data_IF_771332312493
#
_entry.id   IF_771332312493
#
_cell.length_a   1.000
_cell.length_b   1.000
_cell.length_c   1.000
_cell.angle_alpha   90.00
_cell.angle_beta   90.00
_cell.angle_gamma   90.00
#
_symmetry.space_group_name_H-M   'P 1'
#
loop_
_entity.id
_entity.type
_entity.pdbx_description
1 polymer ?
#
# COMPACT_ATOMS: atom_id res chain seq x y z
N UNK A 1 6.44 -63.61 5.93
CA UNK A 1 5.09 -63.36 6.31
C UNK A 1 5.09 -62.27 7.20
N UNK A 2 4.49 -60.88 7.26
CA UNK A 2 4.31 -59.74 8.60
C UNK A 2 4.85 -58.63 8.40
N UNK A 3 4.11 -57.78 7.06
CA UNK A 3 4.19 -56.77 6.72
C UNK A 3 3.16 -55.90 7.51
N UNK A 4 3.24 -54.70 8.59
CA UNK A 4 2.64 -54.53 9.35
C UNK A 4 2.96 -52.97 8.83
N UNK A 5 2.87 -52.39 8.28
CA UNK A 5 1.79 -51.27 8.30
C UNK A 5 2.25 -49.95 8.52
N UNK A 6 3.15 -48.82 7.70
CA UNK A 6 3.38 -47.62 7.54
C UNK A 6 2.49 -46.43 7.68
N UNK A 7 2.05 -46.77 8.66
CA UNK A 7 0.53 -45.56 9.33
C UNK A 7 1.70 -44.37 10.24
N UNK A 8 2.44 -43.53 9.69
CA UNK A 8 2.86 -42.51 9.55
C UNK A 8 1.57 -41.76 9.51
N UNK A 9 0.85 -41.42 10.88
CA UNK A 9 -0.14 -40.45 10.92
C UNK A 9 0.37 -39.06 10.25
N UNK A 10 0.49 -38.54 8.97
CA UNK A 10 0.35 -37.95 8.46
C UNK A 10 -0.91 -37.00 8.63
N UNK A 11 -0.88 -36.19 9.47
CA UNK A 11 -1.52 -34.92 9.32
C UNK A 11 -1.91 -34.10 7.59
N UNK A 12 -2.52 -34.73 7.25
CA UNK A 12 -2.78 -33.63 5.66
C UNK A 12 -3.23 -32.59 6.15
N UNK A 13 -2.63 -31.14 6.87
CA UNK A 13 -2.51 -30.10 6.59
C UNK A 13 -2.30 -29.91 5.30
N UNK A 14 -3.72 -28.64 4.72
CA UNK A 14 -4.04 -28.34 3.47
C UNK A 14 -3.13 -27.09 3.77
N UNK A 15 -2.07 -26.96 2.88
CA UNK A 15 -1.22 -25.54 2.37
C UNK A 15 -2.09 -24.71 2.98
N UNK A 16 -3.22 -24.23 2.98
CA UNK A 16 -4.08 -23.17 3.44
C UNK A 16 -4.45 -23.73 5.19
N UNK A 17 -4.41 -24.47 5.94
CA UNK A 17 -4.67 -24.52 7.03
C UNK A 17 -3.23 -24.39 8.05
N UNK A 18 -1.97 -24.64 6.82
CA UNK A 18 -0.69 -24.59 7.88
C UNK A 18 -0.61 -22.99 7.84
N UNK A 19 -0.96 -21.78 7.39
CA UNK A 19 -0.86 -20.68 7.23
C UNK A 19 -0.67 -19.83 8.50
N UNK A 20 0.03 -19.15 9.34
CA UNK A 20 -0.15 -18.43 10.45
C UNK A 20 -1.39 -17.75 9.98
N UNK A 21 -2.02 -17.72 11.17
CA UNK A 21 -3.36 -16.15 10.92
C UNK A 21 -2.87 -14.98 10.67
N UNK A 22 -3.54 -14.43 10.06
CA UNK A 22 -3.25 -12.59 9.64
C UNK A 22 -3.07 -11.87 10.80
N UNK A 23 -2.10 -11.51 11.63
CA UNK A 23 -2.19 -10.42 12.59
C UNK A 23 -1.89 -8.86 12.25
N UNK A 24 -1.43 -8.71 11.01
CA UNK A 24 -0.95 -7.44 10.73
C UNK A 24 -1.93 -6.31 10.64
N UNK A 25 -2.02 -5.18 10.94
CA UNK A 25 -2.54 -4.30 11.28
C UNK A 25 -2.21 -3.12 10.13
N UNK A 26 -2.84 -2.32 9.27
CA UNK A 26 -2.67 -1.54 8.97
C UNK A 26 -3.95 -0.20 8.94
N UNK A 27 -3.13 1.03 8.91
CA UNK A 27 -3.84 2.49 8.28
C UNK A 27 -4.71 2.12 7.24
N UNK A 28 -6.13 2.01 7.60
CA UNK A 28 -7.19 2.15 6.10
C UNK A 28 -8.09 3.39 6.54
N UNK A 29 -8.12 4.64 5.50
CA UNK A 29 -8.82 5.48 5.06
C UNK A 29 -8.03 5.70 3.70
N UNK A 30 -9.53 7.00 3.02
CA UNK A 30 -8.90 7.41 1.61
C UNK A 30 -9.37 9.27 2.24
N UNK A 31 -8.70 9.85 1.65
CA UNK A 31 -8.52 11.37 1.24
C UNK A 31 -8.84 12.40 0.24
N UNK A 32 -9.17 13.38 0.09
CA UNK A 32 -9.38 14.25 -1.33
C UNK A 32 -8.65 15.83 -0.59
N UNK A 33 -8.17 15.67 0.79
CA UNK A 33 -8.36 16.88 1.53
C UNK A 33 -6.55 16.74 2.03
N UNK A 34 -6.14 17.73 2.00
CA UNK A 34 -4.40 17.63 2.33
C UNK A 34 -4.80 17.81 3.63
N UNK A 35 -5.25 18.29 4.69
CA UNK A 35 -4.97 18.05 5.42
C UNK A 35 -6.55 17.48 6.89
N UNK A 36 -6.65 16.84 6.03
CA UNK A 36 -7.62 15.71 6.90
C UNK A 36 -6.70 14.70 7.83
N UNK A 37 -7.38 14.12 8.87
CA UNK A 37 -6.98 12.62 9.41
C UNK A 37 -5.59 11.52 8.74
N UNK A 38 -6.19 11.47 7.80
CA UNK A 38 -6.07 10.28 7.11
C UNK A 38 -4.48 11.17 6.32
N UNK A 39 -4.31 12.54 5.76
CA UNK A 39 -3.19 12.47 5.33
C UNK A 39 -2.19 13.45 6.59
N UNK A 40 -2.43 13.12 7.84
CA UNK A 40 -1.36 13.64 8.53
C UNK A 40 -1.61 12.71 9.90
N UNK A 41 -1.46 10.93 9.21
CA UNK A 41 -1.94 10.28 10.52
C UNK A 41 -0.04 10.09 11.06
N UNK A 42 -0.53 10.33 12.19
CA UNK A 42 1.01 10.07 13.56
C UNK A 42 1.05 8.49 13.70
N UNK A 43 1.72 7.91 13.81
CA UNK A 43 2.23 6.43 14.67
C UNK A 43 1.32 6.22 15.61
N UNK A 44 1.17 7.26 16.76
CA UNK A 44 -0.24 7.35 17.78
C UNK A 44 -1.62 7.43 17.53
N UNK A 45 -1.98 7.29 16.21
CA UNK A 45 -3.79 7.54 15.54
C UNK A 45 -4.03 6.20 15.52
N UNK A 46 -4.15 5.43 16.59
CA UNK A 46 -4.66 4.01 16.25
C UNK A 46 -6.04 3.97 16.00
N UNK A 47 -7.15 5.14 15.74
CA UNK A 47 -7.92 4.83 15.51
C UNK A 47 -8.50 4.46 13.76
N UNK A 48 -7.87 4.93 13.50
CA UNK A 48 -7.44 4.41 11.75
C UNK A 48 -6.87 2.63 11.59
N UNK A 49 -6.52 2.35 12.34
CA UNK A 49 -6.01 1.07 11.87
C UNK A 49 -7.23 -0.06 12.08
N UNK A 50 -6.42 -0.69 11.56
CA UNK A 50 -7.82 -2.21 11.18
C UNK A 50 -6.68 -3.20 10.81
N UNK A 51 -7.70 -4.27 11.46
CA UNK A 51 -6.95 -5.56 11.55
C UNK A 51 -6.72 -5.83 9.96
N UNK A 52 -5.88 -6.49 9.72
CA UNK A 52 -5.76 -7.20 7.90
C UNK A 52 -6.52 -8.68 7.98
N UNK A 53 -7.35 -8.73 6.79
CA UNK A 53 -8.08 -10.18 6.91
C UNK A 53 -7.87 -10.92 5.64
N UNK A 54 -7.76 -12.39 5.71
CA UNK A 54 -7.36 -13.25 4.75
C UNK A 54 -5.75 -13.42 4.61
N UNK A 55 -5.38 -13.04 3.04
CA UNK A 55 -4.34 -13.02 2.76
C UNK A 55 -3.61 -11.59 2.01
N UNK A 56 -4.31 -10.28 3.01
CA UNK A 56 -3.80 -9.06 3.14
C UNK A 56 -3.06 -8.98 4.06
N UNK A 57 -1.86 -9.28 3.14
CA UNK A 57 -0.47 -9.03 4.22
C UNK A 57 0.77 -8.22 4.33
N UNK A 58 0.01 -6.91 3.46
CA UNK A 58 0.84 -5.66 2.82
C UNK A 58 -0.03 -4.86 3.45
N UNK A 59 0.56 -4.02 3.97
CA UNK A 59 0.09 -2.56 4.06
C UNK A 59 0.45 -1.38 2.92
N UNK A 60 -0.60 -1.19 2.12
CA UNK A 60 -0.34 -0.14 1.09
C UNK A 60 -0.55 1.50 1.62
N UNK A 61 0.02 2.14 0.95
CA UNK A 61 -0.30 3.97 0.53
C UNK A 61 0.00 3.66 -1.09
N UNK A 62 -1.56 4.63 -1.32
CA UNK A 62 -1.69 5.63 -2.84
C UNK A 62 -2.10 6.87 -2.96
N UNK A 63 -0.99 7.14 -3.09
CA UNK A 63 -0.71 8.98 -3.46
C UNK A 63 -1.40 9.51 -4.74
N UNK A 64 -1.55 10.16 -4.56
CA UNK A 64 -1.70 11.47 -6.05
C UNK A 64 -1.73 12.34 -5.49
N UNK A 65 -1.08 12.77 -6.80
CA UNK A 65 -0.73 14.66 -6.61
C UNK A 65 -0.40 15.49 -7.86
N UNK A 66 -0.18 16.27 -8.33
CA UNK A 66 -0.37 16.70 -9.48
C UNK A 66 0.35 18.25 -9.01
N UNK A 67 1.07 18.51 -10.80
CA UNK A 67 1.85 20.01 -10.97
C UNK A 67 1.30 20.40 -11.92
N UNK A 68 0.94 21.64 -12.24
CA UNK A 68 0.47 22.38 -13.84
C UNK A 68 1.48 23.42 -13.81
N UNK A 69 2.18 23.02 -15.42
CA UNK A 69 3.16 23.50 -15.95
C UNK A 69 2.47 24.66 -17.23
N UNK A 70 2.84 26.04 -16.64
CA UNK A 70 2.62 27.06 -18.08
C UNK A 70 3.90 27.40 -19.05
N UNK A 71 4.00 28.63 -19.74
CA UNK A 71 5.64 28.56 -20.29
C UNK A 71 5.99 29.33 -19.36
N UNK A 72 6.40 29.69 -18.17
CA UNK A 72 7.33 30.11 -17.23
C UNK A 72 7.53 29.37 -15.96
N UNK A 73 6.62 29.15 -15.72
CA UNK A 73 6.06 28.17 -14.39
C UNK A 73 5.83 27.48 -14.03
N UNK A 74 6.18 26.18 -13.22
CA UNK A 74 5.17 24.86 -12.92
C UNK A 74 4.71 25.30 -11.43
N UNK A 75 3.55 24.92 -10.96
CA UNK A 75 3.48 24.70 -9.68
C UNK A 75 3.89 24.20 -8.52
N UNK A 76 3.85 23.93 -7.45
CA UNK A 76 4.27 23.41 -6.38
C UNK A 76 3.53 22.07 -7.07
N UNK A 77 3.97 21.12 -5.99
CA UNK A 77 3.19 19.62 -6.03
C UNK A 77 1.71 19.78 -4.69
N UNK A 78 0.53 19.63 -5.82
CA UNK A 78 -0.69 19.69 -4.70
C UNK A 78 -1.19 18.37 -4.72
N UNK A 79 -1.46 18.03 -3.33
CA UNK A 79 -1.97 16.79 -2.99
C UNK A 79 -3.59 16.66 -4.06
N UNK A 80 -3.70 15.16 -4.70
CA UNK A 80 -5.35 15.13 -5.45
C UNK A 80 -6.31 14.31 -4.19
N UNK A 81 -5.70 12.90 -3.59
CA UNK A 81 -5.72 11.50 -3.33
C UNK A 81 -5.02 11.14 -2.24
N UNK A 82 -5.32 10.72 -1.41
CA UNK A 82 -4.63 9.23 -0.94
C UNK A 82 -4.91 8.34 0.05
N UNK A 83 -4.75 7.13 -0.06
CA UNK A 83 -5.66 6.01 0.11
C UNK A 83 -4.21 5.05 0.63
N UNK A 84 -4.68 4.86 2.21
CA UNK A 84 -4.00 3.32 2.38
C UNK A 84 -5.26 2.49 2.96
N UNK A 85 -4.47 1.29 2.98
CA UNK A 85 -5.17 0.06 2.72
C UNK A 85 -4.58 -1.60 3.25
N UNK A 86 -5.03 -2.50 3.71
CA UNK A 86 -4.49 -3.86 3.40
C UNK A 86 -4.66 -4.47 1.94
N UNK A 87 -3.66 -4.99 1.56
CA UNK A 87 -3.30 -5.51 0.33
C UNK A 87 -3.25 -6.88 0.33
N UNK A 88 -3.50 -7.35 -0.75
CA UNK A 88 -2.84 -9.08 -0.82
C UNK A 88 -1.07 -8.82 -1.78
N UNK A 89 -1.74 -7.80 -3.14
CA UNK A 89 -0.75 -7.32 -4.05
C UNK A 89 -0.66 -5.74 -3.90
N UNK A 90 0.73 -5.80 -3.68
CA UNK A 90 1.33 -4.22 -3.83
C UNK A 90 2.78 -3.96 -4.43
N UNK A 91 2.33 -3.27 -5.51
CA UNK A 91 3.60 -2.83 -6.97
C UNK A 91 4.05 -1.10 -6.00
N UNK A 92 5.21 -1.40 -5.44
CA UNK A 92 5.86 0.00 -5.16
C UNK A 92 6.24 0.54 -6.46
N UNK A 93 5.89 1.68 -6.66
CA UNK A 93 6.40 2.54 -7.63
C UNK A 93 5.69 4.04 -7.56
N UNK A 94 6.35 4.39 -8.72
CA UNK A 94 5.68 5.90 -8.81
C UNK A 94 5.88 5.99 -10.20
N UNK A 95 4.31 6.36 -11.46
CA UNK A 95 4.44 6.48 -12.65
C UNK A 95 3.55 8.15 -12.82
N UNK A 96 4.08 8.65 -13.98
CA UNK A 96 4.02 10.19 -14.05
C UNK A 96 3.19 10.23 -15.63
N UNK A 97 2.36 10.81 -15.51
CA UNK A 97 1.07 10.89 -16.39
C UNK A 97 1.36 12.12 -17.29
N UNK A 98 0.91 12.70 -18.03
CA UNK A 98 0.57 14.07 -18.77
C UNK A 98 1.93 14.84 -18.99
N UNK A 99 1.70 15.88 -19.66
CA UNK A 99 2.91 17.20 -20.36
C UNK A 99 2.60 18.26 -19.37
N UNK A 100 1.88 19.21 -19.60
CA UNK A 100 1.57 20.41 -18.99
C UNK A 100 0.70 20.35 -17.58
N UNK A 101 0.05 19.28 -17.10
CA UNK A 101 -0.85 18.93 -16.14
C UNK A 101 0.15 17.12 -16.14
N UNK A 102 0.94 17.26 -15.34
CA UNK A 102 2.02 16.09 -14.72
C UNK A 102 0.92 15.42 -13.35
N UNK A 103 0.29 14.46 -13.43
CA UNK A 103 -0.42 13.02 -12.59
C UNK A 103 1.06 12.70 -12.13
N UNK A 104 1.28 12.34 -10.49
CA UNK A 104 1.91 11.57 -10.23
C UNK A 104 1.18 10.35 -8.96
N UNK A 105 1.16 9.31 -9.74
CA UNK A 105 0.50 8.36 -8.86
C UNK A 105 1.63 7.70 -8.03
N UNK A 106 1.19 7.47 -7.28
CA UNK A 106 2.91 6.35 -6.19
C UNK A 106 2.01 5.58 -5.30
N UNK A 107 2.87 4.47 -5.67
CA UNK A 107 2.30 2.96 -4.63
C UNK A 107 3.02 3.13 -3.90
N UNK A 108 3.11 2.62 -2.19
CA UNK A 108 4.43 2.49 -1.05
C UNK A 108 3.97 1.17 -0.43
N UNK A 109 4.55 -0.21 -0.28
CA UNK A 109 4.24 -1.01 0.56
C UNK A 109 5.30 -1.53 1.96
N UNK A 110 4.37 -2.05 2.84
CA UNK A 110 5.41 -2.52 4.23
C UNK A 110 4.63 -3.45 4.76
N UNK A 111 5.02 -4.25 5.34
CA UNK A 111 4.97 -5.35 6.01
C UNK A 111 4.70 -5.33 7.57
N UNK A 112 5.44 -4.46 8.55
CA UNK A 112 5.32 -4.45 9.59
C UNK A 112 3.62 -3.56 10.00
N UNK A 113 3.11 -3.68 11.16
CA UNK A 113 2.11 -3.03 11.76
C UNK A 113 1.75 -1.98 12.03
N UNK A 114 1.21 -1.36 11.20
CA UNK A 114 0.68 -0.05 11.21
C UNK A 114 2.19 1.03 10.68
N UNK A 115 2.61 0.40 9.83
CA UNK A 115 3.85 0.92 9.36
C UNK A 115 3.62 1.42 8.14
N UNK A 116 2.32 2.08 7.33
CA UNK A 116 1.52 3.12 6.35
C UNK A 116 1.00 4.12 6.83
N UNK A 117 1.83 4.84 7.79
CA UNK A 117 1.61 5.97 7.86
C UNK A 117 2.51 7.05 7.56
N UNK A 118 3.36 6.94 6.61
CA UNK A 118 3.71 7.91 5.61
C UNK A 118 2.93 8.33 4.66
N UNK A 119 3.23 9.60 4.13
CA UNK A 119 2.21 10.38 3.29
C UNK A 119 3.22 11.16 2.22
N UNK A 120 4.51 10.51 2.27
CA UNK A 120 5.51 10.67 1.46
C UNK A 120 6.15 9.63 0.16
N UNK A 121 5.28 8.84 -0.28
CA UNK A 121 5.34 7.82 -1.12
C UNK A 121 6.18 8.32 -2.48
N UNK A 122 5.90 9.30 -2.87
CA UNK A 122 6.65 9.75 -3.80
C UNK A 122 7.99 10.27 -3.89
N UNK A 123 8.29 10.41 -2.39
CA UNK A 123 10.01 10.85 -2.48
C UNK A 123 11.16 9.77 -2.21
N UNK A 124 10.26 8.45 -1.83
CA UNK A 124 11.31 7.53 -1.62
C UNK A 124 10.95 5.99 -2.78
N UNK A 125 10.12 6.47 -3.87
CA UNK A 125 9.92 5.63 -4.72
C UNK A 125 10.61 5.93 -6.04
N UNK A 126 11.26 5.20 -6.82
CA UNK A 126 11.80 5.56 -8.35
C UNK A 126 10.69 6.50 -9.32
N UNK A 127 10.34 7.32 -9.68
CA UNK A 127 9.10 7.57 -10.92
C UNK A 127 10.00 6.79 -11.98
N UNK A 128 8.18 6.49 -12.48
CA UNK A 128 8.91 5.90 -14.51
C UNK A 128 7.85 7.02 -15.22
N UNK A 129 8.70 7.59 -16.16
CA UNK A 129 7.49 8.77 -17.06
C UNK A 129 6.63 7.23 -18.05
N UNK A 130 5.72 7.49 -18.05
CA UNK A 130 4.68 7.16 -18.70
C UNK A 130 4.30 8.67 -19.70
N UNK A 131 5.12 8.49 -20.68
CA UNK A 131 4.61 9.05 -21.93
C UNK A 131 2.95 8.38 -22.73
N UNK A 132 2.15 9.00 -22.62
CA UNK A 132 0.84 8.35 -23.57
C UNK A 132 1.43 9.00 -24.75
N UNK A 133 1.05 7.87 -25.70
CA UNK A 133 1.36 7.88 -26.92
C UNK A 133 0.22 8.66 -27.62
#
# INVERSE_FOLDING_TARGET
>A
PGETDLLRDSVHVTSAAARPHNELWCFNCLTEVPDDRCSAIHRNDTALGIKCHNDRRVCMVKRYSYTTSNENTTTAVKMWALERNCTKHCEPGCIIIGERTKLYACTSCCTDDLCNYDSASALRVPCIHVFTL
#
